data_IF_998694578490
#
_entry.id   IF_998694578490
#
_cell.length_a   1.000
_cell.length_b   1.000
_cell.length_c   1.000
_cell.angle_alpha   90.00
_cell.angle_beta   90.00
_cell.angle_gamma   90.00
#
_symmetry.space_group_name_H-M   'P 1'
#
loop_
_entity.id
_entity.type
_entity.pdbx_description
1 polymer ?
#
# COMPACT_ATOMS: atom_id res chain seq x y z
N UNK A 1 9.87 6.66 13.67
CA UNK A 1 9.88 7.40 12.41
C UNK A 1 9.94 8.89 13.54
N UNK A 2 11.34 9.14 13.19
CA UNK A 2 11.84 10.46 13.49
C UNK A 2 12.15 11.50 12.76
N UNK A 3 11.30 12.47 13.19
CA UNK A 3 11.34 13.90 12.46
C UNK A 3 12.24 14.55 12.79
N UNK A 4 13.63 15.33 12.17
CA UNK A 4 14.70 15.99 12.71
C UNK A 4 13.98 17.57 11.86
N UNK A 5 14.18 18.68 12.77
CA UNK A 5 14.21 20.23 12.01
C UNK A 5 14.86 20.87 13.13
N UNK A 6 15.59 21.77 11.64
CA UNK A 6 16.32 22.45 11.79
C UNK A 6 15.94 24.11 11.65
N UNK A 7 16.59 25.00 11.97
CA UNK A 7 16.24 26.70 11.98
C UNK A 7 16.70 26.95 10.29
N UNK A 8 16.20 27.74 10.01
CA UNK A 8 16.64 28.35 8.98
C UNK A 8 17.60 29.12 8.68
N UNK A 9 18.16 29.75 10.03
CA UNK A 9 19.34 30.20 10.47
C UNK A 9 20.73 29.32 10.15
N UNK A 10 20.73 27.99 10.52
CA UNK A 10 21.91 27.35 10.06
C UNK A 10 22.35 26.77 8.87
N UNK A 11 23.37 27.16 8.28
CA UNK A 11 24.00 27.28 7.41
C UNK A 11 24.28 25.51 6.68
N UNK A 12 23.41 24.96 5.66
CA UNK A 12 23.77 23.53 5.09
C UNK A 12 22.73 22.66 5.52
N UNK A 13 21.78 23.17 6.17
CA UNK A 13 21.12 22.49 6.17
C UNK A 13 19.43 22.19 5.19
N UNK A 14 19.66 23.31 3.73
CA UNK A 14 18.83 22.99 2.59
C UNK A 14 19.57 21.54 1.26
N UNK A 15 19.95 21.55 1.54
CA UNK A 15 20.76 20.07 1.14
C UNK A 15 20.54 18.90 1.42
N UNK A 16 20.04 18.78 2.70
CA UNK A 16 19.68 17.27 3.25
C UNK A 16 18.36 16.82 2.95
N UNK A 17 18.11 15.74 2.38
CA UNK A 17 16.73 15.31 1.97
C UNK A 17 15.86 14.62 3.43
N UNK A 18 16.77 14.54 5.00
CA UNK A 18 16.34 14.02 6.17
C UNK A 18 15.53 15.29 6.82
N UNK A 19 15.87 16.42 6.21
CA UNK A 19 16.07 17.56 7.27
C UNK A 19 14.61 18.65 6.85
N UNK A 20 13.59 18.84 7.54
CA UNK A 20 13.14 19.70 7.84
C UNK A 20 13.12 21.55 8.13
N UNK A 21 13.52 21.87 7.77
CA UNK A 21 14.32 23.61 7.85
C UNK A 21 12.89 24.20 8.18
N UNK A 22 12.36 25.15 9.33
CA UNK A 22 11.38 25.67 9.69
C UNK A 22 12.27 27.64 9.88
N UNK A 23 11.37 28.85 9.93
CA UNK A 23 11.80 30.07 9.80
C UNK A 23 10.99 30.31 11.12
N UNK A 24 11.55 31.32 11.58
CA UNK A 24 11.25 32.54 13.22
C UNK A 24 10.18 32.33 13.28
N UNK A 25 9.44 31.94 14.92
CA UNK A 25 8.34 32.04 15.31
C UNK A 25 8.53 30.92 16.67
N UNK A 26 7.32 30.99 17.20
CA UNK A 26 7.23 30.51 18.02
C UNK A 26 6.28 29.06 18.36
N UNK A 27 6.11 28.86 17.42
CA UNK A 27 5.55 27.42 16.48
C UNK A 27 5.62 27.26 14.86
N UNK A 28 6.22 25.77 14.87
CA UNK A 28 5.95 25.15 13.65
C UNK A 28 4.68 24.46 13.15
N UNK A 29 5.02 24.37 12.05
CA UNK A 29 4.01 23.57 11.31
C UNK A 29 4.39 22.27 10.87
N UNK A 30 3.74 21.20 11.49
CA UNK A 30 3.85 19.66 11.23
C UNK A 30 3.61 18.89 9.95
N UNK A 31 2.43 19.82 9.79
CA UNK A 31 1.50 18.84 8.89
C UNK A 31 2.19 18.33 7.40
N UNK A 32 3.56 18.90 7.06
CA UNK A 32 3.96 18.23 5.51
C UNK A 32 4.82 17.44 6.02
N UNK A 33 5.58 17.46 7.15
CA UNK A 33 6.77 16.61 7.59
C UNK A 33 5.70 14.99 8.11
N UNK A 34 4.82 15.24 8.73
CA UNK A 34 4.07 14.16 9.01
C UNK A 34 3.53 13.20 8.16
N UNK A 35 2.72 14.59 6.88
CA UNK A 35 2.06 13.68 5.95
C UNK A 35 2.87 12.55 4.85
N UNK A 36 4.10 13.44 4.57
CA UNK A 36 5.30 12.67 4.32
C UNK A 36 5.41 11.04 4.46
N UNK A 37 6.15 10.94 5.59
CA UNK A 37 6.32 9.92 6.78
C UNK A 37 4.99 8.92 6.62
N UNK A 38 3.70 9.57 6.75
CA UNK A 38 2.39 9.02 7.10
C UNK A 38 2.36 7.94 5.36
N UNK A 39 2.40 8.79 4.27
CA UNK A 39 2.03 8.12 3.41
C UNK A 39 3.00 6.81 2.73
N UNK A 40 4.49 6.84 3.29
CA UNK A 40 4.88 5.82 3.36
C UNK A 40 4.87 5.25 4.11
N UNK A 41 5.01 5.23 5.42
CA UNK A 41 4.44 4.14 6.54
C UNK A 41 2.79 3.21 6.15
N UNK A 42 1.98 4.34 5.69
CA UNK A 42 0.10 3.56 5.72
C UNK A 42 1.01 2.27 4.39
N UNK A 43 0.23 0.92 4.11
CA UNK A 43 0.13 -0.07 3.64
C UNK A 43 -0.25 0.40 2.31
N UNK A 44 0.14 0.13 0.74
CA UNK A 44 0.35 0.83 -0.02
C UNK A 44 -1.18 0.28 -0.52
N UNK A 45 -1.65 -0.28 -0.28
CA UNK A 45 -2.84 -1.30 -0.70
C UNK A 45 -3.66 -1.42 0.39
N UNK A 46 -5.15 -1.22 0.09
CA UNK A 46 -6.37 -2.03 0.23
C UNK A 46 -6.30 -3.67 0.75
N UNK A 47 -5.51 -3.92 2.05
CA UNK A 47 -5.14 -5.33 1.98
C UNK A 47 -6.69 -6.49 2.42
N UNK A 48 -7.26 -7.19 2.16
CA UNK A 48 -8.25 -7.96 2.25
C UNK A 48 -8.19 -8.36 3.50
N UNK A 49 -8.70 -7.62 4.48
CA UNK A 49 -8.97 -9.02 5.99
C UNK A 49 -8.67 -10.44 6.29
N UNK A 50 -8.17 -10.78 6.87
CA UNK A 50 -7.86 -12.41 7.02
C UNK A 50 -9.32 -13.15 6.61
N UNK A 51 -10.43 -13.17 7.03
CA UNK A 51 -11.45 -13.94 6.48
C UNK A 51 -12.46 -13.52 5.29
N UNK A 52 -11.47 -12.18 4.24
CA UNK A 52 -11.95 -11.89 2.97
C UNK A 52 -12.65 -12.97 2.12
N UNK A 53 -13.61 -13.42 1.72
CA UNK A 53 -13.76 -14.29 1.12
C UNK A 53 -13.17 -14.30 -0.47
N UNK A 54 -12.63 -12.84 -0.55
CA UNK A 54 -12.72 -11.94 -1.96
C UNK A 54 -13.65 -11.73 -3.31
N UNK A 55 -13.31 -11.45 -4.67
CA UNK A 55 -14.39 -11.57 -5.15
C UNK A 55 -14.02 -12.64 -6.47
N UNK A 56 -15.03 -12.70 -7.44
CA UNK A 56 -15.05 -14.15 -8.03
C UNK A 56 -14.04 -13.89 -9.16
N UNK A 57 -12.96 -14.72 -9.61
CA UNK A 57 -12.24 -14.43 -10.77
C UNK A 57 -12.53 -14.49 -12.21
N UNK A 58 -13.95 -14.76 -11.97
CA UNK A 58 -14.75 -14.90 -13.17
C UNK A 58 -15.78 -13.85 -13.50
N UNK A 59 -16.82 -13.42 -12.61
CA UNK A 59 -17.55 -12.33 -12.81
C UNK A 59 -17.84 -11.77 -11.75
N UNK A 60 -16.40 -11.08 -10.78
CA UNK A 60 -16.56 -10.11 -9.88
C UNK A 60 -17.33 -9.72 -8.82
N UNK A 61 -18.11 -11.25 -8.88
CA UNK A 61 -19.05 -11.21 -7.64
C UNK A 61 -18.59 -10.89 -6.05
N UNK A 62 -18.44 -10.51 -5.27
CA UNK A 62 -18.11 -10.09 -4.34
C UNK A 62 -18.77 -11.42 -2.98
N UNK A 63 -17.94 -12.32 -3.30
CA UNK A 63 -17.91 -13.68 -1.84
C UNK A 63 -18.21 -13.52 -0.72
N UNK A 64 -18.11 -12.32 -0.08
CA UNK A 64 -18.43 -11.51 0.97
C UNK A 64 -20.12 -11.29 1.26
N UNK A 65 -20.80 -11.06 0.15
CA UNK A 65 -21.78 -10.71 -0.08
C UNK A 65 -23.27 -11.36 -0.44
N UNK A 66 -22.78 -12.70 -1.27
CA UNK A 66 -23.00 -13.59 -2.00
C UNK A 66 -22.33 -14.43 -2.83
N UNK A 67 -23.01 -15.69 -2.97
CA UNK A 67 -22.69 -17.08 -4.10
C UNK A 67 -22.58 -16.15 -5.35
N UNK A 68 -21.42 -16.65 -6.16
CA UNK A 68 -21.80 -16.90 -7.52
C UNK A 68 -21.47 -18.72 -7.97
N UNK A 69 -22.51 -18.87 -9.33
CA UNK A 69 -22.78 -19.94 -10.19
C UNK A 69 -21.87 -20.16 -10.78
N UNK A 70 -20.61 -19.30 -10.92
CA UNK A 70 -19.43 -19.79 -11.26
C UNK A 70 -18.70 -21.16 -11.71
N UNK A 71 -18.90 -21.73 -12.49
CA UNK A 71 -18.09 -23.07 -12.38
C UNK A 71 -16.77 -23.16 -12.29
N UNK A 72 -15.79 -24.22 -12.00
CA UNK A 72 -14.51 -24.32 -11.55
C UNK A 72 -13.45 -24.76 -12.72
N UNK A 73 -14.17 -25.39 -13.66
CA UNK A 73 -13.79 -26.12 -14.76
C UNK A 73 -13.07 -25.03 -15.87
N UNK A 74 -12.10 -23.81 -16.13
CA UNK A 74 -11.79 -23.35 -16.57
C UNK A 74 -9.77 -23.22 -16.34
N UNK A 75 -9.23 -24.06 -16.91
CA UNK A 75 -8.19 -24.34 -16.43
C UNK A 75 -7.59 -22.89 -17.97
N UNK A 76 -6.94 -22.08 -17.51
CA UNK A 76 -6.65 -21.23 -18.40
C UNK A 76 -5.63 -21.83 -19.26
N UNK A 77 -5.92 -21.85 -20.59
CA UNK A 77 -5.14 -21.94 -21.53
C UNK A 77 -3.52 -22.24 -21.64
N UNK A 78 -2.93 -20.83 -21.24
CA UNK A 78 -1.41 -21.09 -20.63
C UNK A 78 -1.06 -22.30 -19.90
N UNK A 79 -1.72 -22.92 -18.76
CA UNK A 79 -1.78 -23.68 -17.90
C UNK A 79 -1.92 -25.29 -18.25
N UNK A 80 -2.41 -25.57 -19.93
CA UNK A 80 -2.81 -26.75 -20.25
C UNK A 80 -1.82 -27.79 -19.90
N UNK A 81 -0.19 -27.24 -20.45
CA UNK A 81 0.91 -28.07 -20.44
C UNK A 81 1.23 -28.50 -19.13
N UNK A 82 0.85 -27.98 -18.03
CA UNK A 82 1.26 -28.76 -16.40
C UNK A 82 -0.21 -29.38 -15.75
N UNK A 83 -1.27 -29.75 -17.34
CA UNK A 83 -2.29 -30.79 -16.17
C UNK A 83 -1.99 -31.99 -16.17
N UNK A 84 -0.74 -32.48 -16.72
CA UNK A 84 0.13 -33.79 -16.67
C UNK A 84 0.92 -34.08 -15.06
N UNK A 85 0.53 -32.99 -14.13
CA UNK A 85 1.59 -32.82 -13.45
C UNK A 85 0.43 -33.28 -12.07
N UNK A 86 -0.98 -32.90 -12.45
CA UNK A 86 -1.94 -33.00 -11.24
C UNK A 86 -2.17 -34.48 -10.66
N UNK A 87 -1.85 -35.38 -11.14
CA UNK A 87 -2.25 -36.67 -10.79
C UNK A 87 -0.65 -37.67 -10.16
N UNK A 88 0.29 -37.04 -10.08
CA UNK A 88 1.47 -37.22 -9.44
C UNK A 88 1.61 -36.98 -7.92
#
# INVERSE_FOLDING_TARGET
MTLVFVSADEKGAEDDDGVHVYGQGTEIDLSNAVREEVVFAVDPYVICKSDCKGLCSRCGTNRNKQTCNCTEDHTDPRWEALRVLKEK
#
